data_IF_626278408459
#
_entry.id   IF_626278408459
#
_cell.length_a   1.000
_cell.length_b   1.000
_cell.length_c   1.000
_cell.angle_alpha   90.00
_cell.angle_beta   90.00
_cell.angle_gamma   90.00
#
_symmetry.space_group_name_H-M   'P 1'
#
loop_
_entity.id
_entity.type
_entity.pdbx_description
1 polymer ?
#
# COMPACT_ATOMS: atom_id res chain seq x y z
N UNK A 1 10.85 -21.29 5.26
CA UNK A 1 11.00 -19.69 5.63
C UNK A 1 10.82 -19.26 4.06
N UNK A 2 9.94 -18.82 3.67
CA UNK A 2 9.53 -18.13 2.08
C UNK A 2 10.80 -17.07 1.73
N UNK A 3 11.09 -16.88 0.57
CA UNK A 3 12.72 -15.55 0.31
C UNK A 3 11.84 -14.69 0.62
N UNK A 4 10.23 -13.91 0.95
CA UNK A 4 9.49 -13.36 1.01
C UNK A 4 9.78 -13.09 2.49
N UNK A 5 9.78 -13.96 3.37
CA UNK A 5 9.54 -13.66 4.96
C UNK A 5 11.45 -13.23 5.19
N UNK A 6 12.18 -14.40 5.02
CA UNK A 6 13.82 -13.86 4.58
C UNK A 6 14.26 -12.64 4.09
N UNK A 7 13.26 -12.00 3.08
CA UNK A 7 13.87 -10.50 2.49
C UNK A 7 13.21 -9.65 3.58
N UNK A 8 11.90 -9.68 4.03
CA UNK A 8 11.12 -8.81 5.04
C UNK A 8 12.34 -8.73 6.15
N UNK A 9 12.72 -9.99 6.85
CA UNK A 9 13.74 -10.06 7.64
C UNK A 9 14.64 -9.18 7.79
N UNK A 10 15.48 -9.29 6.52
CA UNK A 10 16.68 -8.18 6.16
C UNK A 10 16.59 -6.54 5.82
N UNK A 11 15.37 -6.60 5.29
CA UNK A 11 14.77 -5.29 4.86
C UNK A 11 14.62 -4.69 6.54
N UNK A 12 13.68 -5.56 7.29
CA UNK A 12 13.54 -5.01 9.12
C UNK A 12 14.60 -4.78 9.72
N UNK A 13 15.74 -5.57 9.48
CA UNK A 13 16.74 -5.48 10.40
C UNK A 13 18.03 -4.20 9.97
N UNK A 14 17.54 -4.04 8.85
CA UNK A 14 18.52 -2.74 8.29
C UNK A 14 17.71 -1.09 8.24
N UNK A 15 16.50 -1.40 7.52
CA UNK A 15 15.97 -0.26 7.55
C UNK A 15 15.40 0.64 9.07
N UNK A 16 14.85 -0.48 10.07
CA UNK A 16 14.56 -0.39 11.35
C UNK A 16 15.37 0.60 12.20
N UNK A 17 16.78 0.14 12.17
CA UNK A 17 17.65 1.48 12.59
C UNK A 17 17.90 2.48 12.24
N UNK A 18 17.79 2.39 10.75
CA UNK A 18 18.45 3.31 9.68
C UNK A 18 17.32 4.49 9.89
N UNK A 19 16.27 4.30 9.77
CA UNK A 19 15.05 5.53 9.87
C UNK A 19 13.96 5.35 10.81
N UNK A 20 14.35 4.90 12.16
CA UNK A 20 13.97 4.46 13.20
C UNK A 20 12.66 4.53 13.17
N UNK A 21 12.16 3.06 12.85
CA UNK A 21 10.86 2.94 11.77
C UNK A 21 9.99 2.63 13.25
N UNK A 22 8.53 3.59 12.94
CA UNK A 22 7.29 3.02 14.28
C UNK A 22 6.44 2.92 13.79
N UNK A 23 5.89 2.06 14.42
CA UNK A 23 4.68 1.56 13.94
C UNK A 23 3.02 1.87 14.64
N UNK A 24 2.43 2.42 14.20
CA UNK A 24 1.08 2.33 14.99
C UNK A 24 -0.23 1.69 14.41
N UNK A 25 -1.24 1.52 14.96
CA UNK A 25 -2.46 0.96 14.72
C UNK A 25 -2.81 -0.60 14.23
N UNK A 26 -1.73 -1.38 13.81
CA UNK A 26 -1.30 -2.60 14.03
C UNK A 26 -2.70 -3.50 14.24
N UNK A 27 -3.40 -3.14 15.43
CA UNK A 27 -4.68 -3.73 16.11
C UNK A 27 -5.95 -3.46 15.20
N UNK A 28 -5.71 -2.73 14.29
CA UNK A 28 -6.85 -2.40 13.26
C UNK A 28 -6.57 -2.86 11.90
N UNK A 29 -5.61 -3.54 11.72
CA UNK A 29 -5.51 -4.61 11.03
C UNK A 29 -6.08 -6.36 10.27
N UNK A 30 -7.04 -6.30 9.72
CA UNK A 30 -7.85 -7.25 9.55
C UNK A 30 -7.17 -8.77 9.02
N UNK A 31 -7.12 -9.62 10.26
CA UNK A 31 -6.08 -10.61 10.46
C UNK A 31 -6.36 -11.82 9.57
N UNK A 32 -7.92 -11.81 9.03
CA UNK A 32 -8.19 -12.37 7.83
C UNK A 32 -8.89 -11.78 6.94
N UNK A 33 -9.11 -12.36 6.23
CA UNK A 33 -9.98 -11.83 4.36
C UNK A 33 -9.20 -10.91 3.65
N UNK A 34 -9.59 -10.68 2.35
CA UNK A 34 -8.39 -9.33 1.22
C UNK A 34 -8.73 -8.08 2.13
N UNK A 35 -7.43 -7.55 2.31
CA UNK A 35 -7.64 -6.29 2.60
C UNK A 35 -6.69 -5.35 1.86
N UNK A 36 -7.44 -4.24 0.99
CA UNK A 36 -6.77 -3.40 0.22
C UNK A 36 -6.19 -2.44 1.34
N UNK A 37 -4.63 -2.23 1.09
CA UNK A 37 -3.87 -1.41 1.98
C UNK A 37 -3.47 -0.46 1.46
N UNK A 38 -3.99 1.11 1.46
CA UNK A 38 -3.76 2.20 0.53
C UNK A 38 -3.36 2.99 1.18
N UNK A 39 -1.60 3.41 0.96
CA UNK A 39 -1.14 4.79 1.71
C UNK A 39 -0.21 5.47 0.55
N UNK A 40 -0.18 6.81 1.64
CA UNK A 40 0.44 7.66 0.64
C UNK A 40 1.92 7.12 0.48
N UNK A 41 2.38 8.27 -0.80
CA UNK A 41 3.81 7.64 -1.48
C UNK A 41 4.65 8.48 -2.00
N UNK A 42 5.73 8.71 -0.64
CA UNK A 42 7.01 10.30 -0.60
C UNK A 42 7.99 9.37 -0.73
N UNK A 43 8.59 8.19 -1.05
CA UNK A 43 9.86 7.54 -1.29
C UNK A 43 9.57 6.26 -1.77
N UNK A 44 10.26 6.09 -2.66
CA UNK A 44 10.62 4.71 -3.29
C UNK A 44 10.93 3.58 -2.05
N UNK A 45 11.52 4.18 -1.23
CA UNK A 45 11.40 3.06 0.02
C UNK A 45 9.72 2.28 0.70
N UNK A 46 8.89 3.71 0.46
CA UNK A 46 7.57 2.72 1.21
C UNK A 46 6.83 1.71 0.89
N UNK A 47 7.40 1.10 -0.44
CA UNK A 47 6.58 -0.13 -0.43
C UNK A 47 7.45 -1.05 0.55
N UNK A 48 8.51 -1.12 0.44
CA UNK A 48 9.34 -1.94 1.32
C UNK A 48 9.01 -1.87 2.61
N UNK A 49 9.21 -0.99 3.18
CA UNK A 49 8.81 -0.37 4.47
C UNK A 49 7.55 -0.67 4.94
N UNK A 50 6.61 -0.34 4.42
CA UNK A 50 4.88 -1.00 4.68
C UNK A 50 4.76 -2.28 4.30
N UNK A 51 5.55 -2.57 3.77
CA UNK A 51 5.76 -4.22 3.54
C UNK A 51 6.41 -4.80 4.59
N UNK A 52 7.37 -4.40 5.19
CA UNK A 52 8.10 -5.08 6.32
C UNK A 52 7.25 -4.74 7.63
N UNK A 53 6.31 -3.75 7.79
CA UNK A 53 5.83 -3.40 8.85
C UNK A 53 4.23 -3.52 8.79
N UNK A 54 4.15 -4.25 7.93
CA UNK A 54 2.30 -4.90 7.86
C UNK A 54 2.21 -6.25 8.45
N UNK A 55 1.30 -6.51 9.64
CA UNK A 55 0.95 -7.65 9.89
C UNK A 55 1.12 -8.89 9.27
N UNK A 56 0.60 -8.81 7.96
CA UNK A 56 0.63 -9.65 6.63
C UNK A 56 1.10 -9.72 5.79
N UNK A 57 1.66 -10.61 4.97
CA UNK A 57 2.46 -10.38 3.76
C UNK A 57 1.32 -9.29 2.89
N UNK A 58 2.32 -8.44 2.42
CA UNK A 58 1.94 -7.32 1.07
C UNK A 58 2.28 -7.73 -0.62
N UNK A 59 1.14 -8.01 -1.51
CA UNK A 59 1.14 -8.07 -2.74
C UNK A 59 1.44 -6.55 -3.32
N UNK A 60 2.52 -6.03 -3.85
CA UNK A 60 2.32 -4.89 -4.40
C UNK A 60 1.97 -5.06 -6.14
N UNK A 61 1.48 -3.48 -6.02
CA UNK A 61 1.33 -3.02 -7.59
C UNK A 61 2.37 -2.46 -8.11
N UNK A 62 3.77 -2.97 -8.50
CA UNK A 62 5.20 -2.28 -9.29
C UNK A 62 5.09 -1.78 -10.58
N UNK A 63 5.70 -1.31 -11.13
CA UNK A 63 5.83 -0.82 -12.78
C UNK A 63 6.77 -1.67 -13.20
N UNK A 64 6.15 -2.15 -14.31
CA UNK A 64 6.85 -3.13 -15.38
C UNK A 64 8.48 -3.35 -15.23
N UNK A 65 8.90 -1.75 -15.76
CA UNK A 65 10.40 -1.14 -15.59
C UNK A 65 11.11 -1.31 -14.44
N UNK A 66 10.46 -1.35 -13.45
CA UNK A 66 11.79 -2.47 -12.35
C UNK A 66 11.63 -4.00 -12.29
N UNK A 67 10.95 -4.25 -13.02
CA UNK A 67 11.48 -6.11 -13.20
C UNK A 67 12.32 -6.21 -14.52
N UNK A 68 13.01 -4.99 -15.02
CA UNK A 68 14.09 -5.35 -15.54
C UNK A 68 15.53 -4.69 -15.24
N UNK A 69 15.22 -4.49 -14.01
CA UNK A 69 16.50 -3.73 -13.58
C UNK A 69 17.33 -4.59 -12.97
N UNK A 70 18.64 -5.07 -12.97
CA UNK A 70 19.39 -6.03 -12.97
C UNK A 70 19.14 -7.10 -10.67
N UNK A 71 19.17 -5.91 -10.60
CA UNK A 71 19.23 -6.79 -8.88
C UNK A 71 17.31 -6.99 -8.20
N UNK A 72 17.02 -5.84 -9.19
CA UNK A 72 15.24 -6.06 -8.88
C UNK A 72 14.41 -7.46 -9.69
N UNK A 73 14.92 -7.45 -10.85
CA UNK A 73 14.39 -8.61 -11.85
C UNK A 73 14.63 -9.44 -11.20
N UNK A 74 15.72 -10.37 -10.28
CA UNK A 74 15.86 -11.27 -9.71
C UNK A 74 14.66 -11.34 -8.02
N UNK A 75 15.10 -9.91 -7.53
CA UNK A 75 13.95 -10.07 -6.14
C UNK A 75 12.54 -10.25 -6.24
N UNK A 76 12.15 -9.31 -7.19
CA UNK A 76 10.03 -8.81 -7.46
C UNK A 76 9.73 -10.13 -7.57
N UNK A 77 9.80 -10.98 -8.65
CA UNK A 77 8.91 -12.33 -9.06
C UNK A 77 8.90 -13.20 -7.66
N UNK A 78 9.80 -12.85 -6.58
CA UNK A 78 9.98 -13.96 -5.21
C UNK A 78 8.89 -13.10 -3.93
N UNK A 79 8.96 -11.71 -4.12
CA UNK A 79 8.60 -10.34 -3.13
C UNK A 79 7.44 -10.23 -3.50
N UNK A 80 5.93 -11.32 -4.01
CA UNK A 80 4.62 -10.86 -4.39
C UNK A 80 4.60 -9.44 -4.81
N UNK A 81 5.05 -9.07 -5.85
CA UNK A 81 5.13 -8.12 -6.62
C UNK A 81 4.55 -8.17 -7.77
N UNK A 82 2.92 -7.49 -8.32
CA UNK A 82 2.57 -7.31 -9.66
C UNK A 82 3.29 -6.71 -10.44
N UNK A 83 3.42 -6.81 -12.04
CA UNK A 83 3.77 -5.90 -12.31
C UNK A 83 2.90 -5.32 -13.39
N UNK A 84 2.46 -3.99 -13.45
CA UNK A 84 1.75 -3.39 -14.09
C UNK A 84 2.51 -2.32 -15.25
N UNK A 85 2.00 -2.41 -16.57
CA UNK A 85 2.25 -1.35 -17.50
C UNK A 85 1.70 -0.20 -16.92
N UNK A 86 2.47 0.99 -18.04
CA UNK A 86 1.87 2.50 -17.06
C UNK A 86 0.94 2.72 -17.38
N UNK A 87 -0.43 3.02 -16.42
CA UNK A 87 -1.80 3.46 -16.10
C UNK A 87 -2.51 1.99 -15.98
N UNK A 88 -3.72 2.70 -15.59
CA UNK A 88 -4.75 1.43 -15.12
C UNK A 88 -5.43 0.95 -16.78
N UNK A 89 -4.86 1.05 -17.65
CA UNK A 89 -5.39 0.10 -18.80
C UNK A 89 -4.87 -1.12 -19.03
N UNK A 90 -4.04 -1.78 -17.98
CA UNK A 90 -3.44 -3.11 -17.97
C UNK A 90 -4.60 -4.00 -17.17
N UNK A 91 -5.66 -4.16 -17.55
CA UNK A 91 -6.72 -5.30 -17.32
C UNK A 91 -6.16 -6.20 -16.50
N UNK A 92 -4.77 -6.79 -17.20
CA UNK A 92 -4.18 -8.08 -16.20
C UNK A 92 -3.63 -7.68 -15.08
N UNK A 93 -3.01 -6.60 -15.04
CA UNK A 93 -2.55 -6.36 -13.29
C UNK A 93 -3.65 -5.81 -12.72
N UNK A 94 -4.72 -5.10 -13.06
CA UNK A 94 -6.29 -5.15 -12.32
C UNK A 94 -6.69 -6.41 -11.99
N UNK A 95 -6.91 -7.58 -12.77
CA UNK A 95 -7.63 -9.08 -12.25
C UNK A 95 -6.69 -9.93 -11.60
N UNK A 96 -5.22 -9.57 -11.71
CA UNK A 96 -4.39 -10.17 -10.41
C UNK A 96 -4.46 -9.37 -9.33
N UNK A 97 -4.14 -7.98 -9.29
CA UNK A 97 -4.82 -7.06 -7.79
C UNK A 97 -6.20 -8.35 -7.12
N UNK A 98 -7.04 -7.99 -8.34
CA UNK A 98 -8.53 -8.80 -7.69
C UNK A 98 -8.56 -9.95 -7.36
N UNK A 99 -7.73 -10.95 -7.72
CA UNK A 99 -7.62 -12.49 -7.29
C UNK A 99 -6.70 -12.75 -6.00
N UNK A 100 -5.63 -11.42 -5.53
CA UNK A 100 -5.03 -11.46 -4.34
C UNK A 100 -5.91 -11.08 -3.47
N UNK A 101 -7.26 -10.28 -3.73
CA UNK A 101 -8.12 -9.91 -2.57
C UNK A 101 -9.34 -10.89 -2.26
N UNK A 102 -9.12 -11.19 -3.49
CA UNK A 102 -10.79 -12.47 -3.34
C UNK A 102 -10.09 -13.49 -2.70
N UNK A 103 -8.67 -14.28 -3.11
CA UNK A 103 -7.73 -15.34 -2.20
C UNK A 103 -7.88 -15.08 -0.25
N UNK A 104 -8.07 -13.54 -0.56
CA UNK A 104 -7.87 -13.51 1.17
C UNK A 104 -6.58 -12.78 1.23
N UNK A 105 -5.82 -12.04 0.54
CA UNK A 105 -4.69 -11.29 0.77
C UNK A 105 -4.29 -10.22 0.69
N UNK A 106 -3.43 -9.25 1.41
CA UNK A 106 -3.64 -8.21 1.22
C UNK A 106 -2.67 -7.72 -0.37
N UNK A 107 -3.50 -6.52 -0.94
CA UNK A 107 -2.75 -6.14 -2.11
C UNK A 107 -2.62 -4.38 -1.17
N UNK A 108 -1.37 -4.14 -1.52
CA UNK A 108 -0.55 -2.72 -1.43
C UNK A 108 -0.88 -1.81 -2.45
N UNK A 109 -1.45 -0.26 -2.23
CA UNK A 109 -1.22 0.35 -3.37
C UNK A 109 -1.32 1.78 -3.20
N UNK A 110 -0.46 2.87 -4.05
CA UNK A 110 -0.70 4.10 -3.78
C UNK A 110 -1.40 4.58 -4.76
N UNK A 111 -2.65 5.34 -3.82
CA UNK A 111 -3.80 5.56 -5.24
C UNK A 111 -3.53 6.98 -5.88
N UNK A 112 -2.62 7.67 -5.14
CA UNK A 112 -1.67 8.84 -6.24
C UNK A 112 -1.19 8.50 -7.42
N UNK A 113 -0.69 7.13 -7.84
CA UNK A 113 -0.15 6.35 -8.54
C UNK A 113 1.13 6.97 -9.40
N UNK A 114 1.90 7.87 -8.36
CA UNK A 114 3.52 8.73 -8.34
C UNK A 114 3.49 8.95 -7.19
N UNK A 115 5.05 9.60 -6.75
CA UNK A 115 5.39 9.68 -5.46
C UNK A 115 5.46 11.17 -5.23
N UNK A 116 4.66 11.45 -4.25
CA UNK A 116 4.62 13.33 -3.96
C UNK A 116 6.25 13.73 -4.05
N UNK A 117 6.09 14.83 -4.41
CA UNK A 117 7.57 15.70 -4.77
C UNK A 117 8.11 16.79 -3.76
N UNK A 118 6.85 16.92 -3.30
CA UNK A 118 6.40 17.75 -2.33
C UNK A 118 6.12 17.21 -0.73
N UNK A 119 6.26 15.99 -0.45
CA UNK A 119 5.76 15.50 1.20
C UNK A 119 4.39 15.67 0.91
N UNK A 120 3.02 16.45 0.29
CA UNK A 120 1.58 16.62 0.21
C UNK A 120 1.28 15.86 -0.35
N UNK A 121 0.00 14.95 0.26
CA UNK A 121 -0.68 13.87 -0.23
C UNK A 121 -1.51 14.79 -1.69
N UNK A 122 -1.00 13.78 -2.67
CA UNK A 122 -1.49 14.25 -4.06
C UNK A 122 -2.97 13.75 -4.46
N UNK A 123 -3.62 14.37 -5.25
CA UNK A 123 -4.79 13.53 -5.90
C UNK A 123 -4.46 12.00 -6.29
N UNK A 124 -5.63 11.04 -5.72
CA UNK A 124 -5.83 9.62 -6.05
C UNK A 124 -6.45 9.35 -7.46
N UNK A 125 -5.63 8.62 -7.88
CA UNK A 125 -6.40 7.60 -8.89
C UNK A 125 -7.41 7.18 -8.56
N UNK A 126 -8.45 6.53 -9.77
CA UNK A 126 -9.45 5.80 -9.78
C UNK A 126 -9.84 4.25 -9.08
N UNK A 127 -8.01 3.92 -8.97
CA UNK A 127 -8.21 2.57 -8.93
C UNK A 127 -7.92 2.16 -7.55
N UNK A 128 -7.93 2.77 -6.75
CA UNK A 128 -8.17 2.58 -5.10
C UNK A 128 -9.78 2.09 -5.25
N UNK A 129 -10.72 3.13 -5.69
CA UNK A 129 -11.87 2.55 -5.19
C UNK A 129 -12.16 2.04 -6.22
N UNK A 130 -11.86 1.67 -7.48
CA UNK A 130 -12.20 -0.04 -8.12
C UNK A 130 -12.57 -1.19 -8.04
N UNK A 131 -10.89 -0.62 -6.63
CA UNK A 131 -10.77 -2.25 -6.35
C UNK A 131 -11.77 -2.68 -5.27
N UNK A 132 -12.09 -1.59 -4.56
CA UNK A 132 -12.81 -1.52 -2.84
C UNK A 132 -14.21 -1.94 -3.52
N UNK A 133 -14.68 -1.38 -4.68
CA UNK A 133 -16.24 -1.68 -5.16
C UNK A 133 -16.11 -3.22 -5.46
N UNK A 134 -15.16 -3.79 -6.24
CA UNK A 134 -15.47 -4.78 -7.18
C UNK A 134 -14.73 -6.36 -5.99
N UNK A 135 -14.46 -6.11 -5.02
CA UNK A 135 -14.36 -6.88 -3.82
C UNK A 135 -14.67 -6.83 -2.63
N UNK A 136 -14.99 -7.90 -1.54
CA UNK A 136 -15.23 -7.31 0.07
C UNK A 136 -14.04 -7.41 1.10
N UNK A 137 -13.15 -6.93 0.38
CA UNK A 137 -11.99 -6.60 0.94
C UNK A 137 -11.96 -5.23 1.73
N UNK A 138 -11.60 -5.41 3.15
CA UNK A 138 -11.74 -4.45 3.99
C UNK A 138 -10.69 -3.23 3.68
N UNK A 139 -10.90 -2.19 3.35
CA UNK A 139 -9.91 -0.55 3.29
C UNK A 139 -9.22 -0.29 4.12
N UNK A 140 -7.73 -0.68 4.25
CA UNK A 140 -7.09 -0.11 5.61
C UNK A 140 -6.55 1.08 4.77
N UNK A 141 -6.77 2.25 5.05
CA UNK A 141 -5.76 3.36 5.55
C UNK A 141 -5.10 3.61 6.14
N UNK A 142 -3.25 3.79 5.37
CA UNK A 142 -2.31 3.89 5.75
C UNK A 142 -1.29 5.44 5.72
N UNK A 143 -0.91 5.79 6.93
CA UNK A 143 0.08 6.80 6.50
C UNK A 143 1.34 6.51 6.41
N UNK A 144 2.61 6.98 5.47
CA UNK A 144 3.61 7.08 6.31
C UNK A 144 4.21 8.49 6.16
N UNK A 145 5.23 8.92 7.46
CA UNK A 145 5.36 10.11 8.20
C UNK A 145 6.94 10.15 8.17
N UNK A 146 7.13 11.00 7.50
CA UNK A 146 9.04 11.34 7.74
C UNK A 146 9.62 11.34 6.44
N UNK A 147 10.51 11.53 6.23
CA UNK A 147 11.91 12.30 5.35
C UNK A 147 12.51 10.82 4.64
N UNK A 148 12.95 9.89 5.35
CA UNK A 148 13.68 8.99 4.74
C UNK A 148 15.22 9.23 5.76
N UNK A 149 15.50 10.17 6.07
CA UNK A 149 16.92 10.98 6.54
C UNK A 149 17.43 9.59 7.41
N UNK A 150 18.39 9.53 7.37
CA UNK A 150 19.57 8.46 8.67
C UNK A 150 19.01 8.74 9.43
N UNK A 151 19.29 7.84 10.73
CA UNK A 151 18.32 8.33 12.07
C UNK A 151 17.84 9.31 12.47
N UNK A 152 16.22 9.23 11.21
CA UNK A 152 15.33 10.31 11.48
C UNK A 152 14.36 9.47 11.72
N UNK A 153 12.95 9.82 12.56
CA UNK A 153 11.79 8.60 12.55
C UNK A 153 10.88 8.84 11.40
N UNK A 154 10.77 7.51 10.87
CA UNK A 154 10.03 7.23 10.08
C UNK A 154 8.71 6.41 10.81
N UNK A 155 7.45 7.28 10.82
CA UNK A 155 6.18 6.61 11.45
C UNK A 155 5.53 5.82 10.49
N UNK A 156 5.06 4.34 10.26
CA UNK A 156 3.64 3.91 9.60
C UNK A 156 2.46 3.78 10.84
N UNK A 157 1.89 4.11 9.85
CA UNK A 157 0.55 4.01 10.80
C UNK A 157 -1.09 3.61 9.94
N UNK A 158 -1.29 2.52 10.71
CA UNK A 158 -2.37 1.78 9.96
C UNK A 158 -3.80 2.39 11.20
N UNK A 159 -4.58 2.55 9.96
CA UNK A 159 -6.24 3.53 10.52
C UNK A 159 -6.90 2.13 10.63
N UNK A 160 -8.25 2.65 11.07
CA UNK A 160 -9.72 1.61 10.52
C UNK A 160 -9.38 1.19 9.77
N UNK A 161 -10.48 0.18 9.18
CA UNK A 161 -10.68 0.07 8.00
C UNK A 161 -12.14 0.66 8.12
N UNK A 162 -12.02 1.25 6.95
CA UNK A 162 -13.19 2.26 5.97
C UNK A 162 -14.14 1.16 5.86
N UNK A 163 -15.18 1.98 6.59
CA UNK A 163 -16.69 1.74 6.31
C UNK A 163 -17.22 1.58 4.81
N UNK A 164 -17.21 0.64 3.74
CA UNK A 164 -17.36 0.51 2.77
C UNK A 164 -19.19 0.11 2.26
N UNK A 165 -20.25 -0.15 3.42
CA UNK A 165 -21.40 -0.32 2.84
C UNK A 165 -21.65 0.41 2.30
N UNK A 166 -21.57 2.04 3.20
CA UNK A 166 -22.77 3.34 3.04
C UNK A 166 -22.23 3.23 1.52
N UNK A 167 -21.00 3.40 0.97
CA UNK A 167 -20.30 4.05 -0.15
C UNK A 167 -20.42 2.75 -1.27
N UNK A 168 -20.91 1.51 -1.12
CA UNK A 168 -21.89 0.87 -2.17
C UNK A 168 -23.06 1.21 -2.70
N UNK A 169 -23.75 1.38 -1.16
CA UNK A 169 -25.30 1.63 -1.14
C UNK A 169 -25.65 3.00 -1.95
N UNK A 170 -25.28 3.61 -1.62
CA UNK A 170 -24.98 4.63 -2.63
C UNK A 170 -24.17 4.90 -4.05
N UNK A 171 -23.93 3.54 -4.34
CA UNK A 171 -23.23 3.40 -5.65
C UNK A 171 -22.72 4.59 -6.31
N UNK A 172 -21.68 4.57 -5.56
CA UNK A 172 -20.23 5.79 -5.41
C UNK A 172 -19.73 5.36 -6.07
N UNK A 173 -19.15 6.39 -7.25
CA UNK A 173 -17.89 6.14 -8.49
C UNK A 173 -16.56 5.61 -7.89
N UNK A 174 -15.90 5.00 -8.27
CA UNK A 174 -14.41 5.15 -8.27
C UNK A 174 -13.71 6.01 -7.69
N UNK A 175 -14.04 7.46 -8.57
CA UNK A 175 -13.25 8.24 -7.86
C UNK A 175 -13.72 8.76 -6.69
N UNK A 176 -15.64 8.84 -6.49
CA UNK A 176 -15.29 9.36 -4.86
C UNK A 176 -14.93 8.63 -3.99
N UNK A 177 -14.89 6.91 -4.34
CA UNK A 177 -14.45 6.42 -3.12
C UNK A 177 -13.11 6.68 -3.09
N UNK A 178 -12.33 6.26 -4.20
CA UNK A 178 -10.97 7.11 -3.98
C UNK A 178 -10.57 8.33 -3.43
N UNK A 179 -11.27 9.42 -2.87
CA UNK A 179 -11.36 10.77 -2.39
C UNK A 179 -11.64 10.38 -0.82
N UNK A 180 -12.29 9.40 -0.57
CA UNK A 180 -13.03 9.33 0.92
C UNK A 180 -11.57 8.59 0.91
N UNK A 181 -10.68 7.62 0.64
CA UNK A 181 -9.49 6.87 1.09
C UNK A 181 -9.21 7.71 1.17
N UNK A 182 -8.38 8.81 0.00
CA UNK A 182 -7.51 9.68 0.28
C UNK A 182 -7.91 11.01 1.46
N UNK A 183 -8.90 10.79 2.46
CA UNK A 183 -9.49 12.08 3.12
C UNK A 183 -8.69 10.97 4.61
N UNK A 184 -9.18 9.51 4.76
CA UNK A 184 -9.16 9.30 5.88
C UNK A 184 -7.12 8.89 5.74
N UNK A 185 -6.50 8.79 4.49
CA UNK A 185 -5.43 9.16 4.69
C UNK A 185 -4.67 10.26 5.48
N UNK A 186 -5.14 11.24 4.84
CA UNK A 186 -4.50 13.10 5.15
C UNK A 186 -5.08 12.86 6.63
N UNK A 187 -6.36 12.09 7.07
CA UNK A 187 -6.70 12.85 8.19
C UNK A 187 -5.60 12.01 9.17
N UNK A 188 -5.08 10.93 8.75
CA UNK A 188 -3.58 10.18 9.76
C UNK A 188 -2.45 10.83 9.54
N UNK A 189 -2.69 11.47 8.60
CA UNK A 189 -1.43 12.27 8.06
C UNK A 189 -1.15 13.44 9.26
N UNK A 190 -2.41 14.11 9.26
CA UNK A 190 -2.69 15.53 10.02
C UNK A 190 -2.32 15.12 11.82
N UNK A 191 -3.07 13.98 12.01
CA UNK A 191 -2.99 13.95 13.41
C UNK A 191 -1.93 13.23 14.27
N UNK A 192 -0.97 12.93 12.74
CA UNK A 192 0.01 12.15 13.73
C UNK A 192 1.71 13.06 13.53
N UNK A 193 1.33 14.22 12.70
CA UNK A 193 2.64 15.14 12.32
C UNK A 193 3.24 15.45 13.70
#
# INVERSE_FOLDING_TARGET
MTFYGFARGVVKTVLTPLYRVRVYGKEHFPKTGGVLLCSNHISELDPPVVGMTAPRPVHFIAKEELFEVPVLKTILPHINAIPIKRGMSDRNALRKGLAVLKEGNVLGLFPEGTRSKTGELGEGLAGAGFFALRTDAKVVPCAVIGSYKPFSVTKVIYGTPIDMEELRSKKASPEEVTKVIMAEIKELIVKNR
#
